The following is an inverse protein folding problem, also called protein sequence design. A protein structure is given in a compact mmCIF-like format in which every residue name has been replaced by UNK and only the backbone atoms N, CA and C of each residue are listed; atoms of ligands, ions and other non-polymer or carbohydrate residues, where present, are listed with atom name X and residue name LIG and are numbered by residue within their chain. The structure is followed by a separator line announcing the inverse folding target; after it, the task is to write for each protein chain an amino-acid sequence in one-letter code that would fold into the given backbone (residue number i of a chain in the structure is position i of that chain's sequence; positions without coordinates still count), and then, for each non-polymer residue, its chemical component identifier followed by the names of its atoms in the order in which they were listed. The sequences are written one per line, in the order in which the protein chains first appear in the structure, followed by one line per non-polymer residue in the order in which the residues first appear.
data_IF_017125160676
#
_entry.id   IF_017125160676
#
_cell.length_a   1.000
_cell.length_b   1.000
_cell.length_c   1.000
_cell.angle_alpha   90.00
_cell.angle_beta   90.00
_cell.angle_gamma   90.00
#
_symmetry.space_group_name_H-M   'P 1'
#
loop_
_entity.id
_entity.type
_entity.pdbx_description
1 polymer ?
#
# COMPACT_ATOMS: atom_id res chain seq x y z
N UNK A 1 -24.70 31.48 7.13
CA UNK A 1 -25.35 29.45 7.56
C UNK A 1 -23.91 29.31 7.94
N UNK A 2 -23.64 28.67 9.28
CA UNK A 2 -22.33 28.01 9.95
C UNK A 2 -22.03 26.58 8.87
N UNK A 3 -21.01 27.09 8.23
CA UNK A 3 -21.05 25.60 7.79
C UNK A 3 -20.02 24.58 9.28
N UNK A 4 -20.76 23.40 9.36
CA UNK A 4 -20.04 22.26 10.15
C UNK A 4 -18.77 22.15 10.44
N UNK A 5 -17.53 22.14 11.42
CA UNK A 5 -16.61 22.31 11.21
C UNK A 5 -15.94 20.82 10.66
N UNK A 6 -15.21 20.79 9.64
CA UNK A 6 -14.56 19.93 8.91
C UNK A 6 -13.60 18.33 9.64
N UNK A 7 -14.28 17.41 9.56
CA UNK A 7 -13.45 16.34 10.22
C UNK A 7 -12.08 16.27 9.98
N UNK A 8 -10.99 15.97 10.74
CA UNK A 8 -9.69 15.76 11.00
C UNK A 8 -9.50 14.32 10.73
N UNK A 9 -8.94 13.74 9.67
CA UNK A 9 -8.13 12.86 9.23
C UNK A 9 -6.52 12.72 9.28
N UNK A 10 -6.12 12.23 10.07
CA UNK A 10 -4.79 12.12 10.74
C UNK A 10 -4.35 11.05 9.68
N UNK A 11 -3.34 11.19 9.18
CA UNK A 11 -2.41 10.12 8.19
C UNK A 11 -1.17 9.80 8.96
N UNK A 12 -0.73 8.55 8.88
CA UNK A 12 0.55 8.19 9.17
C UNK A 12 1.61 8.06 7.65
N UNK A 13 2.80 8.18 8.08
CA UNK A 13 3.01 7.91 6.99
C UNK A 13 3.30 9.07 5.73
N UNK A 14 2.40 9.69 5.92
CA UNK A 14 2.24 11.30 5.29
C UNK A 14 3.32 11.67 4.40
N UNK A 15 4.54 11.23 4.55
CA UNK A 15 5.71 11.60 4.05
C UNK A 15 6.51 10.52 2.30
N UNK A 16 5.60 9.51 2.78
CA UNK A 16 5.61 8.13 2.14
C UNK A 16 4.77 8.26 1.04
N UNK A 17 4.94 7.47 0.13
CA UNK A 17 4.16 6.96 -1.21
C UNK A 17 2.78 6.98 -1.11
N UNK A 18 2.29 5.60 0.29
CA UNK A 18 1.10 5.66 0.29
C UNK A 18 0.34 6.82 1.24
N UNK A 19 0.96 7.44 2.08
CA UNK A 19 0.45 8.48 2.87
C UNK A 19 0.33 9.61 2.47
N UNK A 20 1.35 9.66 1.13
CA UNK A 20 1.38 11.09 0.31
C UNK A 20 0.77 11.20 -0.48
N UNK A 21 -0.16 9.92 -0.78
CA UNK A 21 -1.02 9.88 -1.49
C UNK A 21 -2.21 9.76 -1.03
N UNK A 22 -2.79 9.59 -0.03
CA UNK A 22 -3.80 9.52 0.91
C UNK A 22 -3.47 11.28 1.03
N UNK A 23 -2.72 11.88 1.20
CA UNK A 23 -3.16 13.15 1.97
C UNK A 23 -3.34 13.99 0.53
N UNK A 24 -2.54 13.73 -0.60
CA UNK A 24 -3.23 14.61 -1.81
C UNK A 24 -4.76 14.52 -1.92
N UNK A 25 -4.88 12.75 -2.11
CA UNK A 25 -6.54 12.80 -2.38
C UNK A 25 -7.26 13.33 -1.18
N UNK A 26 -7.68 13.33 -0.15
CA UNK A 26 -8.22 14.23 1.06
C UNK A 26 -8.27 15.53 1.17
N UNK A 27 -7.58 16.13 0.28
CA UNK A 27 -7.07 17.82 -0.11
C UNK A 27 -7.90 18.15 -1.35
N UNK A 28 -8.00 17.15 -2.52
CA UNK A 28 -8.70 17.57 -3.39
C UNK A 28 -10.28 17.34 -3.29
N UNK A 29 -10.57 16.52 -2.41
CA UNK A 29 -11.82 16.19 -2.06
C UNK A 29 -12.34 17.33 -1.07
N UNK A 30 -11.39 18.23 -0.07
CA UNK A 30 -11.86 19.31 0.09
C UNK A 30 -12.32 19.13 1.60
N UNK A 31 -13.36 18.22 1.32
CA UNK A 31 -14.47 17.74 2.70
C UNK A 31 -14.08 17.41 4.12
N UNK A 32 -12.76 17.18 4.59
CA UNK A 32 -11.77 16.99 5.27
C UNK A 32 -10.89 17.64 5.86
N UNK A 33 -10.06 17.91 7.11
CA UNK A 33 -9.17 18.71 7.20
C UNK A 33 -8.52 18.07 7.38
N UNK A 34 -6.64 18.07 6.71
CA UNK A 34 -5.99 16.93 6.49
C UNK A 34 -4.73 17.06 8.04
N UNK A 35 -4.57 16.12 8.81
CA UNK A 35 -3.35 16.40 9.60
C UNK A 35 -2.32 15.60 9.12
N UNK A 36 -1.05 15.67 8.76
CA UNK A 36 -0.13 14.96 8.11
C UNK A 36 0.74 14.36 9.29
N UNK A 37 0.91 13.03 9.27
CA UNK A 37 2.07 12.95 10.56
C UNK A 37 2.89 12.55 10.02
N UNK A 38 4.14 13.31 11.26
CA UNK A 38 5.63 12.94 10.31
C UNK A 38 6.84 13.12 11.76
N UNK A 39 7.67 12.62 11.37
CA UNK A 39 9.20 12.41 12.20
C UNK A 39 9.40 13.34 12.81
N UNK A 40 9.42 14.91 11.64
CA UNK A 40 10.15 15.90 11.08
C UNK A 40 9.11 16.63 10.30
N UNK A 41 8.61 17.20 11.43
CA UNK A 41 7.24 18.20 10.79
C UNK A 41 7.55 19.84 10.30
N UNK A 42 9.18 19.78 10.97
CA UNK A 42 9.95 21.78 10.25
C UNK A 42 10.34 20.88 9.00
N UNK A 43 10.53 19.63 8.43
CA UNK A 43 11.04 19.74 6.63
C UNK A 43 9.68 19.84 5.92
N UNK A 44 8.59 19.09 6.90
CA UNK A 44 7.28 19.30 5.99
C UNK A 44 6.11 20.54 5.76
N UNK A 45 6.16 21.52 6.10
CA UNK A 45 5.25 22.22 6.51
C UNK A 45 4.16 22.45 5.52
N UNK A 46 4.70 22.59 4.57
CA UNK A 46 3.85 22.83 3.41
C UNK A 46 2.75 21.63 3.33
N UNK A 47 2.64 20.43 3.45
CA UNK A 47 2.27 18.84 3.22
C UNK A 47 0.60 19.16 3.35
N UNK A 48 -0.27 19.48 4.46
CA UNK A 48 -0.71 19.25 4.91
C UNK A 48 -1.72 20.85 5.62
N UNK A 49 -2.67 20.83 5.85
CA UNK A 49 -3.46 21.92 6.91
C UNK A 49 -2.82 21.45 8.33
N UNK A 50 -2.64 20.77 8.88
CA UNK A 50 -2.19 20.34 10.27
C UNK A 50 -0.57 19.74 9.72
N UNK A 51 0.41 19.49 10.26
CA UNK A 51 1.81 18.77 10.38
C UNK A 51 2.41 18.62 11.72
N UNK A 52 2.15 17.26 12.14
CA UNK A 52 2.24 16.98 13.53
C UNK A 52 3.10 15.95 13.55
N UNK A 53 4.01 16.33 14.42
CA UNK A 53 5.29 15.32 15.26
C UNK A 53 4.50 14.20 15.55
N UNK A 54 4.94 12.80 14.92
CA UNK A 54 4.39 11.45 15.46
C UNK A 54 5.48 10.30 15.04
N UNK A 55 5.88 9.63 15.72
CA UNK A 55 7.13 8.21 15.62
C UNK A 55 6.33 7.08 16.20
N UNK A 56 5.51 6.62 15.42
CA UNK A 56 4.79 5.25 16.17
C UNK A 56 5.53 4.63 17.04
N UNK A 57 7.12 4.69 17.48
CA UNK A 57 7.83 4.17 18.67
C UNK A 57 8.10 4.84 19.86
N UNK A 58 7.06 5.78 19.73
CA UNK A 58 6.97 6.84 21.20
C UNK A 58 5.26 7.13 21.45
N UNK A 59 4.82 6.11 22.11
CA UNK A 59 3.38 5.84 22.36
C UNK A 59 2.87 7.22 22.70
N UNK A 60 3.66 8.11 23.59
CA UNK A 60 3.31 9.70 23.99
C UNK A 60 3.00 10.83 22.51
N UNK A 61 3.86 10.48 21.48
CA UNK A 61 3.32 11.76 20.91
C UNK A 61 2.69 11.20 19.67
N UNK A 62 2.35 9.41 19.71
CA UNK A 62 1.02 9.20 19.01
C UNK A 62 -0.01 9.80 19.97
N UNK A 63 -0.43 10.03 20.64
CA UNK A 63 -1.49 9.81 21.48
C UNK A 63 -1.55 11.48 21.31
N UNK A 64 -0.97 12.44 21.46
CA UNK A 64 -1.03 14.28 20.88
C UNK A 64 -1.60 13.97 19.78
N UNK A 65 -0.79 13.36 19.13
CA UNK A 65 -0.97 14.08 17.48
C UNK A 65 -2.64 13.22 16.98
N UNK A 66 -3.10 12.53 17.77
CA UNK A 66 -4.70 12.01 17.79
C UNK A 66 -5.72 12.58 18.42
N UNK A 67 -5.60 13.75 19.01
CA UNK A 67 -6.39 14.35 19.72
C UNK A 67 -7.11 15.34 19.26
N UNK A 68 -8.58 14.76 18.85
CA UNK A 68 -9.85 15.33 17.97
C UNK A 68 -9.67 14.88 16.85
N UNK A 69 -8.92 13.96 16.26
CA UNK A 69 -9.13 13.09 14.90
C UNK A 69 -10.10 12.57 15.07
N UNK A 70 -10.88 12.75 14.17
CA UNK A 70 -12.30 12.12 13.49
C UNK A 70 -12.13 10.58 13.10
N UNK A 71 -10.79 10.24 12.06
CA UNK A 71 -10.54 9.31 11.28
C UNK A 71 -8.84 9.34 11.21
N UNK A 72 -8.45 7.96 11.17
CA UNK A 72 -6.64 7.48 10.98
C UNK A 72 -6.55 6.59 9.94
N UNK A 73 -5.98 6.95 9.05
CA UNK A 73 -5.25 5.92 7.83
C UNK A 73 -3.65 5.75 8.76
N UNK A 74 -3.14 4.38 8.90
CA UNK A 74 -2.37 3.65 9.16
C UNK A 74 -1.71 3.31 8.09
N UNK A 75 -0.07 3.53 7.53
CA UNK A 75 0.82 2.33 7.06
C UNK A 75 2.00 2.54 7.90
N UNK A 76 2.87 1.15 8.19
CA UNK A 76 3.80 0.67 8.18
C UNK A 76 4.62 0.37 7.35
N UNK A 77 6.30 0.50 7.65
CA UNK A 77 7.13 -0.01 7.05
C UNK A 77 8.39 -0.95 7.26
N UNK A 78 7.64 -1.89 6.43
CA UNK A 78 8.44 -3.61 7.10
C UNK A 78 10.07 -3.15 6.81
N UNK A 79 10.51 -2.86 5.68
CA UNK A 79 11.77 -2.35 5.10
C UNK A 79 12.94 -1.95 6.16
N UNK A 80 11.80 -0.94 6.79
CA UNK A 80 12.72 0.29 7.65
C UNK A 80 13.50 -0.49 8.80
N UNK A 81 15.05 -0.72 9.05
CA UNK A 81 15.56 -1.64 9.76
C UNK A 81 15.08 -1.10 11.41
N UNK A 82 14.91 -2.01 12.42
CA UNK A 82 14.56 -2.20 13.80
C UNK A 82 13.32 -1.79 13.67
N UNK A 83 12.07 -1.93 12.84
CA UNK A 83 11.03 -1.83 12.67
C UNK A 83 9.87 -2.90 13.08
N UNK A 84 9.49 -2.80 14.53
CA UNK A 84 8.49 -3.89 14.66
C UNK A 84 7.02 -2.96 14.50
N UNK A 85 6.61 -4.12 13.12
CA UNK A 85 5.02 -3.39 12.44
C UNK A 85 3.73 -3.64 13.63
N UNK A 86 3.70 -5.02 14.24
CA UNK A 86 3.29 -5.15 14.62
C UNK A 86 2.59 -4.47 16.61
N UNK A 87 3.81 -4.14 17.10
CA UNK A 87 4.00 -2.84 18.17
C UNK A 87 3.57 -1.83 17.85
N UNK A 88 4.40 -0.82 16.34
CA UNK A 88 3.65 0.49 16.30
C UNK A 88 2.25 0.26 16.00
N UNK A 89 1.68 -0.86 15.43
CA UNK A 89 0.36 -0.79 14.71
C UNK A 89 -0.73 -1.23 15.99
N UNK A 90 -0.40 -2.02 17.12
CA UNK A 90 -1.11 -1.79 18.62
C UNK A 90 -0.79 -0.40 18.84
N UNK A 91 0.09 0.39 18.91
CA UNK A 91 0.35 1.38 19.38
C UNK A 91 -0.93 2.53 19.36
N UNK A 92 -0.58 2.57 17.92
CA UNK A 92 -1.21 3.84 17.25
C UNK A 92 -2.85 3.02 17.08
N UNK A 93 -3.32 1.74 17.06
CA UNK A 93 -4.59 1.68 17.57
C UNK A 93 -5.39 1.84 18.72
N UNK A 94 -4.86 1.53 19.83
CA UNK A 94 -4.64 1.98 21.30
C UNK A 94 -4.61 3.49 21.65
N UNK A 95 -4.12 4.11 20.60
CA UNK A 95 -4.42 5.42 21.26
C UNK A 95 -5.26 6.13 19.97
N UNK A 96 -5.43 5.98 18.86
CA UNK A 96 -6.68 6.05 17.88
C UNK A 96 -8.33 5.55 18.97
N UNK A 97 -7.68 4.72 19.47
CA UNK A 97 -8.93 4.32 20.39
C UNK A 97 -9.44 5.28 21.31
N UNK A 98 -8.59 5.52 22.21
CA UNK A 98 -8.48 6.56 23.44
C UNK A 98 -8.52 7.99 23.01
N UNK A 99 -8.11 8.44 21.78
CA UNK A 99 -8.56 9.69 20.94
C UNK A 99 -10.38 9.53 20.79
N UNK A 100 -10.87 8.56 20.72
CA UNK A 100 -12.34 8.56 20.08
C UNK A 100 -12.37 8.33 18.86
N UNK A 101 -10.89 7.85 17.76
CA UNK A 101 -11.81 8.10 16.58
C UNK A 101 -12.63 7.08 16.24
N UNK A 102 -13.35 7.51 15.00
CA UNK A 102 -14.17 6.69 15.08
C UNK A 102 -14.39 5.77 13.85
N UNK A 103 -13.20 6.12 12.52
CA UNK A 103 -12.84 5.22 11.85
C UNK A 103 -11.80 5.27 11.48
N UNK A 104 -11.00 3.88 11.51
CA UNK A 104 -9.85 3.53 11.65
C UNK A 104 -9.36 3.00 10.52
N UNK A 105 -8.61 3.15 9.23
CA UNK A 105 -8.28 2.78 8.01
C UNK A 105 -7.10 2.06 8.00
N UNK A 106 -6.38 0.76 7.93
CA UNK A 106 -5.70 0.19 8.09
C UNK A 106 -4.61 -0.23 6.42
N UNK A 107 -3.76 -0.08 5.96
CA UNK A 107 -2.84 -0.71 4.90
C UNK A 107 -2.55 -2.02 4.98
N UNK A 108 -2.84 -2.90 4.55
CA UNK A 108 -2.58 -4.00 4.19
C UNK A 108 -2.25 -5.43 3.65
N UNK A 109 -1.69 -6.25 3.42
CA UNK A 109 -1.75 -7.23 2.95
C UNK A 109 -2.32 -8.71 2.95
N UNK A 110 -2.03 -9.57 2.02
CA UNK A 110 -3.00 -10.70 2.20
C UNK A 110 -2.05 -11.71 2.96
N UNK A 111 -2.70 -12.66 3.84
CA UNK A 111 -1.89 -13.49 4.75
C UNK A 111 -1.30 -14.81 4.21
N UNK A 112 -0.52 -14.54 3.47
CA UNK A 112 0.51 -15.41 2.51
C UNK A 112 0.56 -17.11 3.40
N UNK A 113 1.21 -16.90 4.04
CA UNK A 113 1.35 -18.50 4.97
C UNK A 113 0.40 -18.91 5.58
N UNK A 114 -1.14 -18.46 5.49
CA UNK A 114 -2.40 -18.58 6.02
C UNK A 114 -3.23 -19.01 4.36
N UNK A 115 -2.99 -18.52 3.67
CA UNK A 115 -3.30 -18.55 2.53
C UNK A 115 -2.96 -20.33 1.96
N UNK A 116 -1.40 -20.03 1.79
CA UNK A 116 -0.47 -21.13 1.41
C UNK A 116 -0.64 -22.13 2.31
N UNK A 117 -1.41 -22.63 3.74
CA UNK A 117 -1.24 -23.42 4.84
C UNK A 117 0.29 -23.76 4.80
N UNK A 118 1.26 -22.63 5.28
CA UNK A 118 2.71 -22.64 5.94
C UNK A 118 3.72 -22.54 4.62
N UNK A 119 3.01 -22.97 3.54
CA UNK A 119 4.22 -22.90 2.43
C UNK A 119 5.02 -21.41 2.11
N UNK A 120 4.49 -20.43 2.02
CA UNK A 120 4.84 -18.95 1.67
C UNK A 120 4.83 -18.24 3.15
N UNK A 121 6.00 -18.17 3.79
CA UNK A 121 6.07 -17.54 5.49
C UNK A 121 6.47 -16.30 5.44
N UNK A 122 5.73 -15.34 4.19
CA UNK A 122 6.16 -13.81 4.07
C UNK A 122 6.11 -12.99 5.24
N UNK A 123 7.04 -12.31 6.08
CA UNK A 123 6.63 -11.85 7.18
C UNK A 123 6.31 -10.40 6.92
N UNK A 124 6.77 -9.67 5.57
CA UNK A 124 6.02 -8.80 5.07
C UNK A 124 4.64 -8.15 4.55
N UNK A 125 4.16 -9.61 4.29
CA UNK A 125 2.56 -10.11 3.87
C UNK A 125 2.01 -9.82 5.40
N UNK A 126 2.22 -11.61 5.28
CA UNK A 126 1.60 -12.47 6.70
C UNK A 126 1.45 -11.54 8.05
N UNK A 127 2.91 -10.57 8.57
CA UNK A 127 2.93 -9.90 9.42
C UNK A 127 1.79 -8.80 9.73
N UNK A 128 1.33 -7.74 8.21
CA UNK A 128 0.73 -6.97 8.46
C UNK A 128 -0.76 -7.86 8.36
N UNK A 129 -1.31 -8.72 7.71
CA UNK A 129 -2.60 -9.19 7.71
C UNK A 129 -2.84 -9.90 9.02
N UNK A 130 -1.83 -10.52 10.02
CA UNK A 130 -1.89 -10.45 11.53
C UNK A 130 -2.47 -9.32 11.95
N UNK A 131 -1.83 -8.15 11.98
CA UNK A 131 -2.32 -6.85 12.17
C UNK A 131 -3.94 -6.71 12.70
N UNK A 132 -4.95 -7.09 11.26
CA UNK A 132 -5.85 -7.25 10.85
C UNK A 132 -7.14 -7.20 12.17
N UNK A 133 -6.49 -8.49 12.85
CA UNK A 133 -6.92 -8.47 14.19
C UNK A 133 -6.85 -7.63 15.12
N UNK A 134 -5.66 -7.37 15.58
CA UNK A 134 -5.55 -6.16 16.22
C UNK A 134 -6.74 -4.96 15.79
N UNK A 135 -6.84 -4.07 14.97
CA UNK A 135 -7.92 -3.17 14.53
C UNK A 135 -9.22 -3.82 14.21
N UNK A 136 -9.78 -5.11 14.41
CA UNK A 136 -10.94 -5.75 14.19
C UNK A 136 -11.25 -5.34 16.37
N UNK A 137 -10.34 -6.01 16.80
CA UNK A 137 -10.70 -6.13 17.98
C UNK A 137 -10.83 -4.69 18.73
N UNK A 138 -10.18 -3.89 18.15
CA UNK A 138 -10.02 -2.51 18.95
C UNK A 138 -11.95 -1.88 19.02
N UNK A 139 -12.34 -2.58 17.92
CA UNK A 139 -14.28 -2.28 18.28
C UNK A 139 -14.36 -0.78 17.58
N UNK A 140 -13.47 0.06 16.72
CA UNK A 140 -13.75 0.98 16.03
C UNK A 140 -15.29 0.90 15.47
N UNK A 141 -16.38 2.15 15.54
CA UNK A 141 -17.23 2.72 15.18
C UNK A 141 -17.17 1.77 13.21
N UNK A 142 -16.14 2.29 12.66
CA UNK A 142 -15.66 1.96 11.59
C UNK A 142 -14.52 1.37 11.23
N UNK A 143 -14.17 0.64 10.45
CA UNK A 143 -12.86 0.22 9.80
C UNK A 143 -12.75 -0.49 8.50
N UNK A 144 -11.63 0.28 7.99
CA UNK A 144 -11.40 -0.99 6.54
C UNK A 144 -10.17 -1.13 6.41
N UNK A 145 -9.89 -1.98 5.22
CA UNK A 145 -8.68 -2.84 5.55
C UNK A 145 -8.48 -2.21 3.99
N UNK A 146 -6.91 -1.68 3.31
CA UNK A 146 -6.55 -0.92 2.28
C UNK A 146 -5.55 -2.10 1.56
N UNK A 147 -5.51 -2.45 0.70
CA UNK A 147 -4.61 -3.89 0.48
C UNK A 147 -3.80 -2.71 -0.98
N UNK A 148 -2.29 -2.95 -0.39
CA UNK A 148 -1.37 -1.93 -1.11
C UNK A 148 -1.35 -3.25 -2.82
N UNK A 149 -0.86 -2.54 -4.12
CA UNK A 149 -0.93 -3.70 -5.27
C UNK A 149 0.88 -3.52 -5.13
N UNK A 150 1.38 -4.59 -6.02
CA UNK A 150 2.12 -4.53 -6.39
C UNK A 150 2.99 -2.76 -6.96
N UNK A 151 3.82 -1.96 -7.39
CA UNK A 151 3.20 -0.70 -7.33
C UNK A 151 3.94 -0.49 -8.60
N UNK A 152 3.55 0.04 -9.70
CA UNK A 152 3.81 0.64 -11.00
C UNK A 152 5.09 1.71 -11.24
N UNK A 153 4.77 1.97 -9.64
CA UNK A 153 6.62 2.87 -9.45
C UNK A 153 7.97 1.82 -8.99
N UNK A 154 7.37 0.78 -8.50
CA UNK A 154 8.69 -0.41 -8.69
C UNK A 154 9.16 -0.32 -9.40
N UNK A 155 8.73 -0.25 -10.62
CA UNK A 155 9.28 -0.44 -12.44
C UNK A 155 10.17 0.50 -12.51
N UNK A 156 10.17 1.69 -12.04
CA UNK A 156 10.87 2.95 -12.20
C UNK A 156 11.90 3.17 -10.95
N UNK A 157 11.83 2.53 -9.61
CA UNK A 157 12.52 2.51 -8.70
C UNK A 157 13.07 1.28 -8.54
N UNK A 158 12.58 0.69 -7.35
CA UNK A 158 13.75 -0.60 -6.71
C UNK A 158 14.03 -1.51 -7.84
N UNK A 159 13.19 -1.84 -8.84
CA UNK A 159 13.02 -2.74 -9.55
C UNK A 159 12.68 -2.25 -11.43
N UNK A 160 14.06 -0.90 -11.54
CA UNK A 160 14.47 -0.09 -12.60
C UNK A 160 15.23 -1.42 -13.63
N UNK A 161 14.71 -1.38 -15.09
CA UNK A 161 15.16 -2.14 -15.59
C UNK A 161 16.51 -2.20 -15.76
N UNK A 162 17.50 -3.08 -15.94
CA UNK A 162 19.14 -3.40 -15.74
C UNK A 162 19.77 -3.76 -17.17
N UNK A 163 20.74 -3.25 -17.21
CA UNK A 163 21.58 -4.14 -18.68
C UNK A 163 21.75 -5.45 -17.83
N UNK A 164 21.18 -6.29 -19.12
CA UNK A 164 21.73 -7.84 -19.33
C UNK A 164 22.97 -8.21 -19.26
N UNK A 165 23.24 -9.33 -19.10
CA UNK A 165 24.31 -10.28 -19.81
C UNK A 165 24.66 -9.86 -21.09
N UNK A 166 23.33 -10.16 -21.82
CA UNK A 166 23.82 -10.04 -23.50
C UNK A 166 23.62 -8.84 -23.83
N UNK A 167 23.56 -7.46 -23.10
CA UNK A 167 23.70 -6.21 -22.98
C UNK A 167 22.61 -5.44 -23.35
N UNK A 168 21.29 -6.60 -23.63
CA UNK A 168 19.69 -6.09 -23.29
C UNK A 168 19.43 -4.86 -22.27
N UNK A 169 18.40 -4.02 -22.37
CA UNK A 169 17.65 -3.43 -21.37
C UNK A 169 16.81 -4.11 -20.44
N UNK A 170 16.48 -4.34 -19.56
CA UNK A 170 15.27 -5.36 -19.39
C UNK A 170 15.31 -5.58 -17.95
N UNK A 171 14.35 -7.04 -17.14
CA UNK A 171 14.40 -7.45 -16.02
C UNK A 171 15.25 -8.89 -15.80
N UNK A 172 15.81 -9.22 -14.68
CA UNK A 172 16.26 -10.66 -14.27
C UNK A 172 16.14 -10.86 -13.38
N UNK A 173 14.78 -11.81 -13.21
CA UNK A 173 13.74 -11.90 -11.88
C UNK A 173 13.58 -13.35 -11.53
N UNK A 174 13.75 -13.86 -10.11
CA UNK A 174 13.29 -15.56 -10.17
C UNK A 174 12.07 -16.23 -10.23
N UNK A 175 11.32 -15.40 -11.17
CA UNK A 175 9.36 -15.76 -11.62
C UNK A 175 9.87 -16.17 -13.50
N UNK A 176 8.57 -17.11 -13.84
CA UNK A 176 8.66 -17.57 -15.02
C UNK A 176 7.86 -16.60 -15.58
N UNK A 177 7.87 -15.91 -17.14
CA UNK A 177 7.92 -14.12 -17.50
C UNK A 177 6.43 -14.35 -17.38
N UNK A 178 6.21 -15.75 -17.93
CA UNK A 178 3.94 -15.75 -18.34
C UNK A 178 3.17 -16.19 -16.57
N UNK A 179 4.46 -16.45 -15.69
CA UNK A 179 4.01 -16.45 -14.37
C UNK A 179 2.82 -15.90 -14.03
N UNK A 180 1.63 -16.62 -13.36
CA UNK A 180 1.03 -14.81 -12.44
C UNK A 180 0.40 -13.95 -12.89
N UNK A 181 -0.48 -13.66 -12.58
CA UNK A 181 -1.39 -12.31 -12.98
C UNK A 181 -0.98 -11.42 -11.58
N UNK A 182 0.12 -10.18 -11.74
CA UNK A 182 0.30 -9.60 -10.30
C UNK A 182 -0.30 -8.51 -10.34
N UNK A 183 -1.23 -8.48 -9.10
CA UNK A 183 -2.11 -7.43 -9.06
C UNK A 183 -1.31 -5.97 -9.12
N UNK A 184 -1.44 -5.34 -9.76
CA UNK A 184 -0.64 -3.79 -10.02
C UNK A 184 -1.15 -2.75 -9.83
N UNK A 185 -0.52 -1.60 -9.58
CA UNK A 185 -1.76 -0.08 -9.71
C UNK A 185 -0.34 0.99 -9.74
N UNK A 186 -1.05 2.02 -9.92
CA UNK A 186 -0.52 3.05 -9.42
C UNK A 186 -0.78 3.27 -7.93
N UNK A 187 0.52 3.71 -7.18
CA UNK A 187 0.03 3.87 -5.40
C UNK A 187 -0.50 5.15 -5.28
N UNK A 188 -0.06 6.15 -5.95
CA UNK A 188 -1.33 7.57 -6.35
C UNK A 188 -2.59 7.32 -6.06
N UNK A 189 -3.03 6.21 -6.51
CA UNK A 189 -4.98 6.41 -6.43
C UNK A 189 -5.16 5.57 -5.35
N UNK A 190 -3.95 4.98 -4.91
CA UNK A 190 -5.01 4.03 -3.20
C UNK A 190 -5.54 5.31 -2.32
N UNK A 191 -5.00 6.60 -2.47
CA UNK A 191 -5.77 7.85 -1.74
C UNK A 191 -7.03 7.81 -2.43
N UNK A 192 -7.29 7.75 -3.33
CA UNK A 192 -8.74 7.66 -3.17
C UNK A 192 -9.49 6.43 -3.21
N UNK A 193 -9.06 5.42 -3.08
CA UNK A 193 -9.89 4.57 -2.25
C UNK A 193 -10.52 4.76 -0.85
N UNK A 194 -9.07 4.89 -0.26
CA UNK A 194 -8.94 6.03 1.28
C UNK A 194 -10.11 6.91 1.70
N UNK A 195 -9.90 7.92 0.66
CA UNK A 195 -10.27 9.24 0.83
C UNK A 195 -12.15 8.50 0.52
N UNK A 196 -12.60 8.18 -0.32
CA UNK A 196 -13.92 7.66 -0.26
C UNK A 196 -14.12 6.82 0.79
N UNK A 197 -13.93 6.08 1.03
CA UNK A 197 -14.15 4.92 2.39
C UNK A 197 -14.57 5.73 3.44
N UNK A 198 -13.36 7.14 3.90
CA UNK A 198 -13.66 7.99 4.69
C UNK A 198 -15.17 9.27 4.48
N UNK A 199 -15.58 9.14 3.62
CA UNK A 199 -16.44 9.48 2.78
C UNK A 199 -18.15 8.93 2.67
N UNK A 200 -17.85 7.49 2.53
CA UNK A 200 -18.84 7.18 3.09
C UNK A 200 -18.72 5.48 4.02
N UNK A 201 -18.31 5.82 5.31
CA UNK A 201 -17.86 4.94 6.46
C UNK A 201 -19.11 3.94 6.41
N UNK A 202 -20.56 4.12 5.92
CA UNK A 202 -21.16 3.18 6.45
C UNK A 202 -20.97 1.87 5.13
N UNK A 203 -20.88 2.25 3.85
CA UNK A 203 -20.44 1.58 2.85
C UNK A 203 -18.97 0.51 2.87
N UNK A 204 -18.16 1.15 3.48
CA UNK A 204 -16.91 0.75 3.45
C UNK A 204 -16.05 0.87 5.01
N UNK A 205 -16.76 0.65 5.76
CA UNK A 205 -16.62 0.64 7.03
C UNK A 205 -16.78 -0.14 8.23
N UNK A 206 -16.73 -1.83 7.63
CA UNK A 206 -17.54 -3.17 8.41
C UNK A 206 -16.11 -4.45 8.09
N UNK A 207 -15.32 -3.65 7.93
CA UNK A 207 -13.97 -4.23 7.79
C UNK A 207 -13.73 -5.04 6.28
N UNK A 208 -14.26 -4.02 5.56
CA UNK A 208 -14.29 -4.42 4.27
C UNK A 208 -12.76 -4.30 3.84
N UNK A 209 -12.22 -5.06 2.61
CA UNK A 209 -11.14 -5.14 2.15
C UNK A 209 -10.92 -4.65 0.74
N UNK A 210 -10.13 -3.48 0.74
CA UNK A 210 -10.36 -2.47 -0.78
C UNK A 210 -8.91 -2.76 -1.14
N UNK A 211 -8.65 -3.64 -2.25
CA UNK A 211 -7.33 -3.50 -3.02
C UNK A 211 -7.34 -2.57 -3.70
N UNK A 212 -6.19 -1.83 -4.26
CA UNK A 212 -6.22 -1.50 -5.55
C UNK A 212 -5.63 -2.08 -6.69
N UNK A 213 -6.41 -2.30 -7.63
CA UNK A 213 -6.02 -2.73 -9.24
C UNK A 213 -6.06 -2.17 -10.19
N UNK A 214 -5.08 -1.60 -10.74
CA UNK A 214 -5.11 -1.03 -12.04
C UNK A 214 -5.21 -2.29 -13.10
N UNK A 215 -3.85 -3.23 -13.11
CA UNK A 215 -3.94 -4.47 -14.07
C UNK A 215 -3.49 -5.41 -13.07
N UNK A 216 -3.92 -6.13 -13.57
CA UNK A 216 -2.96 -7.92 -13.42
C UNK A 216 -2.29 -8.04 -14.63
N UNK A 217 -0.72 -8.42 -14.22
CA UNK A 217 0.20 -8.83 -15.38
C UNK A 217 1.47 -9.84 -14.76
N UNK A 218 1.57 -10.52 -15.81
CA UNK A 218 2.37 -11.34 -15.43
C UNK A 218 3.93 -10.23 -17.01
N UNK A 219 5.06 -10.17 -16.45
CA UNK A 219 6.08 -9.80 -16.62
C UNK A 219 6.55 -9.70 -18.32
N UNK A 220 5.97 -10.55 -18.76
CA UNK A 220 5.40 -11.22 -20.60
C UNK A 220 4.97 -9.34 -20.97
N UNK A 221 3.58 -9.56 -20.23
CA UNK A 221 2.95 -8.45 -20.33
C UNK A 221 3.11 -7.16 -20.04
N UNK A 222 4.40 -6.83 -19.77
CA UNK A 222 4.70 -5.73 -18.86
C UNK A 222 5.65 -5.25 -20.18
N UNK A 223 6.77 -6.46 -20.42
CA UNK A 223 7.72 -5.97 -21.70
C UNK A 223 6.99 -5.96 -22.76
N UNK A 224 6.03 -6.48 -23.30
CA UNK A 224 5.17 -6.38 -24.30
C UNK A 224 4.29 -5.28 -24.36
N UNK A 225 4.14 -4.96 -23.47
CA UNK A 225 3.55 -3.41 -23.46
C UNK A 225 4.55 -2.51 -23.23
N UNK A 226 5.66 -2.35 -23.00
CA UNK A 226 6.57 -1.39 -23.09
C UNK A 226 7.17 -1.23 -24.17
N UNK A 227 7.12 -2.80 -25.02
CA UNK A 227 7.84 -2.71 -26.52
C UNK A 227 7.16 -1.94 -27.34
N UNK A 228 5.58 -2.16 -26.97
CA UNK A 228 4.99 -1.73 -28.25
C UNK A 228 4.57 -0.17 -28.36
N UNK A 229 5.29 0.38 -27.01
CA UNK A 229 5.50 1.62 -27.21
C UNK A 229 6.77 2.09 -27.53
N UNK A 230 7.47 1.83 -28.09
CA UNK A 230 8.85 2.11 -29.32
C UNK A 230 9.95 2.22 -27.81
N UNK A 231 9.73 1.02 -26.60
CA UNK A 231 10.78 0.62 -25.62
C UNK A 231 11.45 -0.87 -26.28
N UNK A 232 12.48 -1.07 -26.10
CA UNK A 232 13.61 -2.60 -26.42
C UNK A 232 13.71 -2.96 -25.09
N UNK A 233 12.78 -3.72 -24.03
CA UNK A 233 13.09 -4.07 -22.76
C UNK A 233 13.07 -5.70 -23.54
N UNK A 234 14.19 -6.74 -22.16
CA UNK A 234 13.84 -7.94 -22.60
C UNK A 234 13.65 -8.12 -21.23
N UNK A 235 13.02 -9.80 -20.72
CA UNK A 235 13.09 -10.23 -19.51
C UNK A 235 13.66 -11.62 -19.17
N UNK A 236 14.41 -11.88 -18.27
CA UNK A 236 15.22 -13.19 -18.30
C UNK A 236 15.10 -13.68 -16.85
N UNK A 237 14.56 -15.22 -16.91
CA UNK A 237 14.24 -15.53 -15.81
C UNK A 237 15.50 -15.79 -15.11
N UNK A 238 15.56 -15.75 -14.02
CA UNK A 238 17.31 -16.10 -13.24
C UNK A 238 16.60 -17.64 -12.28
N UNK A 239 17.58 -18.23 -12.13
CA UNK A 239 17.50 -19.29 -10.38
C UNK A 239 17.27 -18.07 -9.35
N UNK A 240 16.16 -18.95 -8.62
CA UNK A 240 15.71 -18.20 -7.04
C UNK A 240 17.23 -17.90 -6.22
N UNK A 241 18.06 -19.69 -6.03
CA UNK A 241 19.18 -19.05 -5.53
C UNK A 241 20.00 -17.84 -5.42
N UNK A 242 20.44 -18.15 -6.93
CA UNK A 242 21.10 -16.81 -7.43
C UNK A 242 20.53 -15.17 -7.00
N UNK A 243 19.43 -15.48 -7.18
CA UNK A 243 18.46 -14.02 -6.90
C UNK A 243 18.60 -13.69 -5.48
N UNK A 244 18.81 -14.75 -4.54
CA UNK A 244 18.65 -14.65 -3.34
C UNK A 244 19.66 -14.16 -2.97
N UNK A 245 20.69 -14.08 -3.50
CA UNK A 245 22.49 -13.85 -3.27
C UNK A 245 23.30 -12.72 -3.21
N UNK A 246 22.28 -11.67 -4.29
CA UNK A 246 22.53 -10.44 -4.65
C UNK A 246 22.36 -9.38 -3.68
N UNK A 247 21.57 -9.39 -2.81
CA UNK A 247 21.64 -8.46 -1.43
C UNK A 247 20.90 -8.78 -0.28
N UNK A 248 21.45 -7.92 0.35
CA UNK A 248 20.19 -8.36 1.97
C UNK A 248 19.10 -7.99 1.82
N UNK A 249 18.01 -9.34 2.03
CA UNK A 249 16.75 -9.45 2.26
C UNK A 249 16.20 -9.88 0.53
N UNK A 250 17.45 -10.35 -0.60
CA UNK A 250 17.03 -10.62 -1.49
C UNK A 250 16.36 -11.87 -1.38
N UNK A 251 16.61 -12.82 -0.44
CA UNK A 251 15.75 -14.01 0.07
C UNK A 251 14.47 -13.82 0.04
N UNK A 252 13.43 -12.68 0.64
CA UNK A 252 12.54 -12.48 1.20
C UNK A 252 11.89 -11.98 -0.57
N UNK A 253 12.63 -11.74 -1.09
CA UNK A 253 11.99 -11.35 -2.33
C UNK A 253 11.80 -12.26 -3.40
N UNK A 254 12.80 -12.90 -3.16
CA UNK A 254 12.65 -14.24 -4.22
C UNK A 254 11.45 -15.40 -3.89
N UNK A 255 11.27 -15.17 -2.44
CA UNK A 255 10.03 -15.88 -1.74
C UNK A 255 8.82 -15.26 -2.49
N UNK A 256 8.80 -13.71 -2.14
CA UNK A 256 7.77 -12.87 -2.97
C UNK A 256 7.39 -13.47 -4.15
N UNK A 257 8.14 -13.67 -5.13
CA UNK A 257 8.03 -14.14 -6.46
C UNK A 257 7.72 -15.45 -7.00
N UNK A 258 8.13 -16.42 -5.74
CA UNK A 258 7.54 -17.69 -5.76
C UNK A 258 6.12 -17.42 -5.53
N UNK A 259 5.27 -16.98 -4.04
CA UNK A 259 4.42 -16.77 -4.28
C UNK A 259 3.56 -15.97 -4.92
N UNK A 260 3.56 -15.07 -5.96
CA UNK A 260 2.99 -14.51 -7.18
C UNK A 260 3.17 -15.80 -8.24
N UNK A 261 4.15 -16.13 -8.56
CA UNK A 261 3.82 -17.79 -9.47
C UNK A 261 2.93 -18.68 -8.82
N UNK A 262 2.87 -18.52 -7.65
CA UNK A 262 1.87 -19.66 -7.30
C UNK A 262 0.20 -19.51 -6.83
N UNK A 263 0.76 -18.36 -6.31
CA UNK A 263 -0.75 -17.92 -5.83
C UNK A 263 -1.60 -16.63 -6.45
N UNK A 264 -0.47 -16.07 -7.30
CA UNK A 264 -0.31 -14.19 -7.57
C UNK A 264 -0.55 -13.54 -6.44
N UNK A 265 -0.46 -12.41 -6.72
CA UNK A 265 -0.21 -11.26 -5.55
C UNK A 265 -1.49 -11.06 -4.14
N UNK A 266 -2.42 -11.57 -4.85
CA UNK A 266 -3.99 -11.72 -3.93
C UNK A 266 -3.86 -12.89 -3.24
N UNK A 267 -3.47 -14.03 -3.52
CA UNK A 267 -3.62 -15.58 -3.10
C UNK A 267 -5.09 -15.55 -3.59
N UNK A 268 -6.11 -15.68 -4.25
CA UNK A 268 -7.23 -16.03 -4.23
C UNK A 268 -8.22 -14.97 -4.97
N UNK A 269 -9.38 -15.38 -5.67
CA UNK A 269 -10.62 -14.08 -6.01
C UNK A 269 -10.75 -13.16 -5.57
N UNK A 270 -10.39 -12.19 -6.11
CA UNK A 270 -10.98 -10.76 -5.03
C UNK A 270 -11.74 -9.78 -6.45
N UNK A 271 -11.83 -10.62 -7.10
CA UNK A 271 -12.90 -9.83 -8.49
C UNK A 271 -14.10 -8.59 -7.66
N UNK A 272 -14.68 -9.39 -6.81
CA UNK A 272 -15.97 -8.29 -6.16
C UNK A 272 -15.26 -7.53 -5.35
N UNK A 273 -14.17 -7.77 -4.66
CA UNK A 273 -13.77 -6.44 -3.40
C UNK A 273 -13.01 -5.76 -4.47
N UNK A 274 -12.02 -6.25 -5.21
CA UNK A 274 -11.89 -4.92 -6.45
C UNK A 274 -12.73 -4.07 -7.46
N UNK A 275 -13.78 -4.47 -7.66
CA UNK A 275 -15.09 -3.81 -8.12
C UNK A 275 -15.84 -3.13 -7.04
N UNK A 276 -15.40 -3.59 -5.72
CA UNK A 276 -16.00 -2.63 -4.75
C UNK A 276 -14.89 -0.88 -4.18
N UNK A 277 -13.88 -1.45 -4.48
CA UNK A 277 -12.64 -0.67 -4.48
C UNK A 277 -12.94 0.22 -5.21
N UNK A 278 -13.17 0.10 -6.57
CA UNK A 278 -13.16 0.63 -7.54
C UNK A 278 -14.51 1.76 -7.47
N UNK A 279 -15.75 1.23 -7.02
CA UNK A 279 -17.08 1.53 -6.19
C UNK A 279 -16.33 3.00 -5.65
N UNK A 280 -16.12 2.56 -4.61
CA UNK A 280 -15.39 3.40 -3.09
C UNK A 280 -14.35 4.55 -4.07
N UNK A 281 -13.87 4.07 -4.68
CA UNK A 281 -12.81 5.88 -5.54
C UNK A 281 -13.26 6.29 -6.17
N UNK A 282 -14.92 6.01 -6.64
CA UNK A 282 -15.60 6.68 -7.57
C UNK A 282 -14.74 7.36 -9.11
N UNK A 283 -13.37 6.19 -9.45
CA UNK A 283 -13.04 6.45 -10.58
C UNK A 283 -12.54 5.20 -11.12
N UNK A 284 -12.80 5.01 -12.32
CA UNK A 284 -11.58 3.54 -12.79
C UNK A 284 -10.16 3.88 -12.25
N UNK A 285 -9.64 2.66 -12.15
CA UNK A 285 -7.50 2.97 -11.77
C UNK A 285 -7.31 3.14 -13.18
N UNK A 286 -6.07 3.86 -13.49
CA UNK A 286 -4.85 3.96 -14.33
C UNK A 286 -4.54 2.62 -14.80
N UNK A 287 -4.18 2.35 -16.10
CA UNK A 287 -4.02 0.93 -16.82
C UNK A 287 -2.38 1.02 -16.64
N UNK A 288 -1.88 0.28 -16.90
CA UNK A 288 -0.09 0.09 -16.38
C UNK A 288 0.28 0.53 -17.85
N UNK A 289 -0.51 0.48 -19.37
CA UNK A 289 -0.02 1.05 -20.29
C UNK A 289 -0.54 2.60 -20.61
N UNK A 290 -1.23 3.25 -19.73
CA UNK A 290 -1.39 4.74 -19.83
C UNK A 290 -0.52 5.08 -18.94
N UNK A 291 0.28 4.48 -17.47
CA UNK A 291 0.87 4.48 -16.26
C UNK A 291 2.40 5.00 -16.96
N UNK A 292 2.39 3.60 -17.76
CA UNK A 292 4.04 3.69 -18.63
C UNK A 292 4.62 4.52 -19.67
N UNK A 293 3.47 5.18 -20.32
CA UNK A 293 4.24 6.48 -21.37
C UNK A 293 4.24 7.40 -20.68
N UNK A 294 4.28 7.85 -19.51
CA UNK A 294 4.66 9.12 -19.06
C UNK A 294 5.51 8.57 -17.97
N UNK A 295 6.47 7.43 -17.17
CA UNK A 295 6.91 7.44 -16.59
C UNK A 295 7.81 6.44 -16.51
N UNK A 296 8.21 5.92 -18.11
CA UNK A 296 9.17 4.58 -18.30
C UNK A 296 9.23 5.74 -19.90
#
# INVERSE_FOLDING_TARGET
MSSKPRKTIAVFGATGQQGGAVVRALQDRGVFKVRALTRDPAKHRALAEEVVEANLDRPEAIRAALEGAHGVFLVTNFWQPGTDERRQAASAVRAAKDAGVKHFIWSTLPDAEAISGGRFPLPHFSGKAKIDNIVREAGFAHHTFVVAPFYYQNLAGVFAPQKLDDGSLGWALPIPPKAGGIAMGDIEELGRIVAGAFENPEHAGHGDYLPLVGDILSFSDIVDTLNRQGRAYSFRQMPRDAFASLFPGAAEVAETFAWFEAHTYLGSDWTHRIARAREIAGTAPTSFAAWARTHL
#
